data_IF_866696606843
#
_entry.id   IF_866696606843
#
_cell.length_a   1.000
_cell.length_b   1.000
_cell.length_c   1.000
_cell.angle_alpha   90.00
_cell.angle_beta   90.00
_cell.angle_gamma   90.00
#
_symmetry.space_group_name_H-M   'P 1'
#
loop_
_entity.id
_entity.type
_entity.pdbx_description
1 polymer ?
#
# COMPACT_ATOMS: atom_id res chain seq x y z
N UNK A 1 17.77 -3.70 6.33
CA UNK A 1 17.14 -2.25 7.08
C UNK A 1 18.54 -1.96 7.82
N UNK A 2 18.70 -0.37 8.17
CA UNK A 2 18.97 0.16 9.11
C UNK A 2 18.62 1.54 9.50
N UNK A 3 19.14 1.82 10.81
CA UNK A 3 18.20 3.14 11.91
C UNK A 3 18.81 4.19 11.23
N UNK A 4 17.95 5.27 10.34
CA UNK A 4 18.79 6.72 10.15
C UNK A 4 18.07 7.68 11.31
N UNK A 5 19.32 7.99 11.88
CA UNK A 5 19.00 9.57 12.27
C UNK A 5 17.90 10.19 11.37
N UNK A 6 16.96 10.95 12.13
CA UNK A 6 16.07 11.84 11.20
C UNK A 6 16.71 13.23 10.84
N UNK A 7 17.88 13.89 11.66
CA UNK A 7 18.58 14.43 11.46
C UNK A 7 18.97 15.00 9.79
N UNK A 8 19.73 13.74 10.13
CA UNK A 8 20.38 13.48 8.59
C UNK A 8 19.75 13.21 7.26
N UNK A 9 18.52 13.63 7.01
CA UNK A 9 17.21 13.27 6.15
C UNK A 9 16.74 14.71 6.69
N UNK A 10 15.97 15.08 5.09
CA UNK A 10 15.26 16.29 4.45
C UNK A 10 14.16 16.14 5.50
N UNK A 11 13.19 15.36 6.29
CA UNK A 11 12.46 15.09 7.41
C UNK A 11 12.47 15.59 8.84
N UNK A 12 13.94 16.02 9.21
CA UNK A 12 14.46 15.69 10.51
C UNK A 12 13.17 16.92 10.99
N UNK A 13 12.98 18.00 10.72
CA UNK A 13 11.58 19.19 11.07
C UNK A 13 10.01 18.29 11.47
N UNK A 14 10.13 17.78 10.17
CA UNK A 14 8.58 17.23 10.10
C UNK A 14 8.59 15.38 11.10
N UNK A 15 9.58 14.85 11.48
CA UNK A 15 9.93 14.12 11.72
C UNK A 15 9.04 14.36 13.54
N UNK A 16 9.91 15.43 14.23
CA UNK A 16 10.22 15.80 15.44
C UNK A 16 8.29 16.15 15.81
N UNK A 17 8.34 17.01 14.55
CA UNK A 17 6.95 17.78 15.35
C UNK A 17 5.53 16.91 15.07
N UNK A 18 5.86 16.08 14.11
CA UNK A 18 4.41 14.79 13.90
C UNK A 18 4.55 13.62 14.46
N UNK A 19 5.46 13.17 14.88
CA UNK A 19 5.90 12.11 15.67
C UNK A 19 5.84 12.33 17.17
N UNK A 20 5.68 13.81 17.83
CA UNK A 20 4.42 14.23 18.95
C UNK A 20 3.47 14.54 19.03
N UNK A 21 2.75 14.30 17.89
CA UNK A 21 1.00 14.51 17.42
C UNK A 21 0.42 13.40 17.92
N UNK A 22 -0.73 13.80 18.36
CA UNK A 22 -1.75 12.75 18.70
C UNK A 22 -2.17 12.33 17.74
N UNK A 23 -2.38 12.80 16.63
CA UNK A 23 -2.78 12.24 15.23
C UNK A 23 -1.74 12.43 13.97
N UNK A 24 -0.92 11.55 13.73
CA UNK A 24 0.08 12.24 12.73
C UNK A 24 -0.12 11.93 11.45
N UNK A 25 -1.30 10.77 11.07
CA UNK A 25 -1.61 10.87 9.67
C UNK A 25 -2.18 11.68 8.55
N UNK A 26 -2.27 11.55 7.53
CA UNK A 26 -3.08 12.36 6.53
C UNK A 26 -3.92 11.26 5.46
N UNK A 27 -4.98 11.67 5.09
CA UNK A 27 -5.65 11.06 4.65
C UNK A 27 -5.65 11.35 2.96
N UNK A 28 -5.17 11.02 2.21
CA UNK A 28 -5.59 12.17 0.38
C UNK A 28 -6.35 11.14 -0.27
N UNK A 29 -7.24 12.03 -0.78
CA UNK A 29 -8.26 11.64 -1.94
C UNK A 29 -8.17 11.58 -2.66
N UNK A 30 -7.76 10.61 -4.09
CA UNK A 30 -7.83 10.73 -5.45
C UNK A 30 -8.80 10.33 -6.39
N UNK A 31 -8.86 10.29 -7.21
CA UNK A 31 -10.16 9.87 -8.45
C UNK A 31 -8.47 9.66 -9.51
N UNK A 32 -8.89 8.34 -10.09
CA UNK A 32 -7.64 8.06 -10.65
C UNK A 32 -8.51 7.76 -12.14
N UNK A 33 -7.70 7.70 -13.23
CA UNK A 33 -8.28 7.61 -14.53
C UNK A 33 -7.52 6.01 -15.03
N UNK A 34 -8.15 5.01 -14.60
CA UNK A 34 -8.23 3.73 -14.21
C UNK A 34 -8.37 2.97 -15.66
N UNK A 35 -8.47 3.45 -16.89
CA UNK A 35 -9.40 2.60 -18.15
C UNK A 35 -7.75 1.87 -19.07
N UNK A 36 -6.60 2.07 -18.68
CA UNK A 36 -5.58 1.20 -19.77
C UNK A 36 -5.31 0.18 -18.37
N UNK A 37 -5.52 0.14 -16.85
CA UNK A 37 -5.32 -0.87 -15.97
C UNK A 37 -6.44 -1.89 -16.45
N UNK A 38 -7.53 -1.42 -16.39
CA UNK A 38 -8.96 -2.53 -16.98
C UNK A 38 -8.71 -3.04 -18.50
N UNK A 39 -8.07 -1.97 -19.55
CA UNK A 39 -8.04 -3.29 -20.26
C UNK A 39 -6.64 -3.88 -20.33
N UNK A 40 -5.92 -3.66 -19.74
CA UNK A 40 -4.73 -4.84 -19.42
C UNK A 40 -5.21 -5.64 -18.13
N UNK A 41 -5.81 -5.85 -17.52
CA UNK A 41 -6.41 -6.64 -16.67
C UNK A 41 -7.36 -7.66 -17.61
N UNK A 42 -8.36 -7.07 -18.90
CA UNK A 42 -8.98 -7.78 -19.71
C UNK A 42 -7.86 -8.32 -20.46
N UNK A 43 -7.54 -7.66 -21.44
CA UNK A 43 -6.55 -8.64 -22.41
C UNK A 43 -5.05 -9.49 -21.68
N UNK A 44 -5.02 -9.57 -20.98
CA UNK A 44 -3.89 -10.49 -20.25
C UNK A 44 -4.02 -11.29 -19.15
N UNK A 45 -5.26 -11.37 -19.14
CA UNK A 45 -6.27 -12.31 -17.69
C UNK A 45 -5.64 -11.95 -16.79
N UNK A 46 -5.25 -10.95 -16.69
CA UNK A 46 -4.46 -10.53 -14.79
C UNK A 46 -5.63 -9.66 -13.68
N UNK A 47 -5.70 -10.43 -12.68
CA UNK A 47 -6.32 -9.60 -11.81
C UNK A 47 -6.20 -8.14 -11.48
N UNK A 48 -7.33 -7.85 -11.69
CA UNK A 48 -7.41 -6.28 -11.45
C UNK A 48 -6.54 -5.81 -10.04
N UNK A 49 -6.66 -6.14 -8.85
CA UNK A 49 -6.13 -5.82 -7.80
C UNK A 49 -4.84 -6.02 -7.68
N UNK A 50 -4.22 -6.89 -8.50
CA UNK A 50 -2.64 -7.64 -8.50
C UNK A 50 -2.32 -6.52 -9.28
N UNK A 51 -2.57 -6.03 -10.07
CA UNK A 51 -2.05 -4.92 -10.99
C UNK A 51 -2.19 -3.28 -10.03
N UNK A 52 -2.97 -3.23 -9.31
CA UNK A 52 -3.09 -2.20 -8.90
C UNK A 52 -2.29 -2.13 -7.65
N UNK A 53 -1.91 -3.44 -7.01
CA UNK A 53 -0.75 -3.69 -6.10
C UNK A 53 0.78 -3.34 -6.50
N UNK A 54 0.88 -3.58 -8.06
CA UNK A 54 2.23 -3.67 -8.60
C UNK A 54 2.41 -2.39 -9.18
N UNK A 55 1.46 -1.16 -9.29
CA UNK A 55 1.41 0.03 -9.77
C UNK A 55 2.01 1.14 -8.39
N UNK A 56 1.13 0.47 -7.15
CA UNK A 56 1.57 1.00 -5.96
C UNK A 56 3.39 1.05 -5.96
N UNK A 57 3.30 -0.47 -5.71
CA UNK A 57 4.62 -0.70 -5.34
C UNK A 57 5.45 0.09 -6.27
N UNK A 58 5.07 0.02 -7.50
CA UNK A 58 6.32 0.74 -8.61
C UNK A 58 6.24 2.49 -8.42
N UNK A 59 5.35 3.08 -7.99
CA UNK A 59 5.41 3.82 -7.90
C UNK A 59 6.06 4.26 -6.66
N UNK A 60 6.08 3.35 -5.41
CA UNK A 60 6.75 3.96 -4.26
C UNK A 60 8.18 3.51 -4.37
N UNK A 61 8.42 2.49 -5.16
CA UNK A 61 9.95 2.35 -5.28
C UNK A 61 10.71 3.46 -6.12
N UNK A 62 9.81 4.62 -6.28
CA UNK A 62 10.33 5.85 -7.13
C UNK A 62 10.97 6.78 -6.36
N UNK A 63 10.17 6.74 -5.02
CA UNK A 63 10.26 7.91 -3.65
C UNK A 63 11.29 7.31 -2.44
N UNK A 64 12.04 8.02 -2.24
CA UNK A 64 13.03 7.54 -1.38
C UNK A 64 12.17 7.86 -0.19
N UNK A 65 11.32 8.42 0.41
CA UNK A 65 10.46 8.50 1.81
C UNK A 65 9.44 7.47 2.11
N UNK A 66 9.21 6.62 0.71
CA UNK A 66 8.60 5.11 0.83
C UNK A 66 9.41 3.96 1.21
N UNK A 67 10.51 4.27 1.66
CA UNK A 67 11.68 3.70 2.08
C UNK A 67 11.62 3.26 3.55
N UNK A 68 11.10 4.50 4.24
CA UNK A 68 11.78 5.20 5.12
C UNK A 68 10.23 4.70 6.35
N UNK A 69 10.27 4.19 7.52
CA UNK A 69 9.39 4.28 8.56
C UNK A 69 9.30 4.62 10.18
N UNK A 70 9.20 5.53 10.08
CA UNK A 70 8.86 5.61 12.23
C UNK A 70 8.56 4.56 12.89
N UNK A 71 9.92 3.67 13.73
CA UNK A 71 9.11 2.77 14.84
C UNK A 71 9.70 3.42 16.24
N UNK A 72 8.74 3.47 16.80
CA UNK A 72 8.73 4.53 18.39
C UNK A 72 9.41 5.38 18.10
N UNK A 73 9.94 6.09 18.44
CA UNK A 73 11.09 6.96 18.37
C UNK A 73 12.57 6.94 17.54
N UNK A 74 12.37 5.80 16.57
CA UNK A 74 13.52 6.22 15.73
C UNK A 74 12.94 5.75 14.20
N UNK A 75 13.85 6.31 12.85
CA UNK A 75 13.45 5.94 11.79
C UNK A 75 14.16 4.79 11.29
N UNK A 76 13.30 4.11 10.44
CA UNK A 76 13.99 2.92 10.08
C UNK A 76 14.63 3.03 8.87
N UNK A 77 14.94 2.83 8.01
CA UNK A 77 15.33 2.52 6.28
C UNK A 77 15.23 1.00 5.76
N UNK A 78 14.55 0.96 4.76
CA UNK A 78 14.44 -0.51 4.49
C UNK A 78 15.02 -0.48 2.79
N UNK A 79 15.83 -1.68 2.67
CA UNK A 79 15.97 -1.65 1.34
C UNK A 79 15.35 -2.49 0.33
N UNK A 80 13.93 -3.05 0.70
CA UNK A 80 13.48 -3.52 -0.23
C UNK A 80 11.90 -2.99 -0.15
N UNK A 81 10.93 -2.93 -0.84
CA UNK A 81 9.28 -2.62 -0.89
C UNK A 81 9.06 -4.21 -0.87
N UNK A 82 7.65 -3.87 -0.23
CA UNK A 82 6.55 -5.29 -0.20
C UNK A 82 5.42 -4.65 -0.73
N UNK A 83 4.43 -4.87 -0.84
CA UNK A 83 2.67 -4.42 -0.65
C UNK A 83 1.82 -5.36 -0.46
N UNK A 84 0.79 -5.11 1.00
CA UNK A 84 0.06 -6.23 1.63
C UNK A 84 -1.16 -6.28 1.02
N UNK A 85 -1.74 -6.47 0.32
CA UNK A 85 -3.20 -7.18 0.20
C UNK A 85 -4.24 -8.26 1.39
N UNK A 86 -4.93 -7.58 1.48
CA UNK A 86 -6.24 -8.57 2.36
C UNK A 86 -6.30 -9.60 1.60
N UNK A 87 -6.50 -10.69 1.88
CA UNK A 87 -6.91 -11.73 1.15
C UNK A 87 -8.17 -12.83 2.31
N UNK A 88 -9.26 -12.62 1.10
CA UNK A 88 -10.44 -13.51 2.51
C UNK A 88 -9.51 -15.34 2.10
N UNK A 89 -9.94 -15.94 3.33
CA UNK A 89 -9.42 -16.92 3.79
C UNK A 89 -10.75 -18.15 3.79
N UNK A 90 -10.34 -19.70 3.68
CA UNK A 90 -11.27 -20.68 3.97
C UNK A 90 -12.25 -20.64 5.17
N UNK A 91 -11.75 -19.91 5.81
CA UNK A 91 -12.20 -19.78 7.20
C UNK A 91 -13.61 -18.70 7.01
N UNK A 92 -13.95 -17.83 6.03
CA UNK A 92 -14.85 -17.02 5.78
C UNK A 92 -14.38 -15.56 6.73
N UNK A 93 -12.66 -15.03 7.01
CA UNK A 93 -12.50 -14.61 7.87
C UNK A 93 -11.17 -13.52 7.07
N UNK A 94 -10.49 -13.04 7.51
CA UNK A 94 -9.26 -12.27 6.04
C UNK A 94 -7.75 -12.70 7.06
N UNK A 95 -7.27 -12.31 6.48
CA UNK A 95 -5.77 -12.86 6.23
C UNK A 95 -5.30 -11.71 5.57
N UNK A 96 -3.69 -11.29 6.24
CA UNK A 96 -2.79 -10.08 5.70
C UNK A 96 -1.93 -11.52 4.72
N UNK A 97 -1.51 -10.67 3.61
CA UNK A 97 -0.33 -11.42 2.73
C UNK A 97 0.69 -9.95 2.36
N UNK A 98 1.83 -9.94 2.38
CA UNK A 98 2.90 -9.16 2.35
C UNK A 98 3.44 -9.82 0.64
N UNK A 99 3.78 -8.95 -0.13
CA UNK A 99 3.64 -9.46 -1.37
C UNK A 99 5.38 -9.18 -1.85
N UNK A 100 6.50 -9.14 -1.65
CA UNK A 100 7.88 -8.30 -1.96
C UNK A 100 7.34 -8.17 -3.51
N UNK A 101 7.52 -7.03 -3.74
CA UNK A 101 7.76 -6.20 -5.23
C UNK A 101 9.13 -6.40 -6.06
N UNK A 102 8.51 -6.33 -7.16
CA UNK A 102 9.41 -6.75 -8.55
C UNK A 102 9.13 -5.68 -9.57
N UNK A 103 9.92 -5.13 -10.08
CA UNK A 103 9.99 -4.03 -11.41
C UNK A 103 9.14 -5.23 -12.61
N UNK A 104 9.73 -6.73 -12.40
CA UNK A 104 9.00 -7.16 -13.30
C UNK A 104 7.50 -7.80 -13.25
N UNK A 105 6.47 -7.40 -14.01
CA UNK A 105 5.49 -7.71 -13.43
C UNK A 105 4.64 -9.12 -13.50
N UNK A 106 5.35 -9.89 -14.18
CA UNK A 106 5.46 -11.57 -14.34
C UNK A 106 5.93 -12.50 -13.35
N UNK A 107 6.80 -11.57 -12.43
CA UNK A 107 7.31 -12.28 -11.01
C UNK A 107 6.75 -11.78 -10.13
N UNK A 108 6.25 -10.52 -10.14
CA UNK A 108 5.56 -10.07 -9.02
C UNK A 108 4.19 -10.56 -8.80
N UNK A 109 3.83 -11.02 -10.25
CA UNK A 109 2.12 -11.50 -10.62
C UNK A 109 2.13 -13.00 -10.15
N UNK A 110 3.45 -14.00 -10.67
CA UNK A 110 3.66 -15.39 -10.03
C UNK A 110 3.65 -15.17 -8.70
N UNK A 111 4.29 -14.40 -7.87
CA UNK A 111 4.53 -14.32 -6.01
C UNK A 111 3.00 -14.23 -5.84
N UNK A 112 2.13 -13.04 -6.10
CA UNK A 112 0.81 -12.59 -5.61
C UNK A 112 -0.08 -13.63 -5.68
N UNK A 113 0.02 -14.23 -6.71
CA UNK A 113 -1.07 -15.53 -6.99
C UNK A 113 -0.71 -16.81 -5.84
N UNK A 114 0.77 -17.37 -6.21
CA UNK A 114 1.18 -17.96 -5.22
C UNK A 114 0.97 -17.63 -3.65
N UNK A 115 1.41 -16.63 -3.16
CA UNK A 115 1.32 -16.45 -1.89
C UNK A 115 -0.27 -16.11 -1.15
N UNK A 116 -1.44 -15.37 -2.03
CA UNK A 116 -2.46 -15.04 -1.94
C UNK A 116 -3.28 -16.17 -1.86
N UNK A 117 -3.07 -17.58 -2.75
CA UNK A 117 -3.28 -18.99 -2.62
C UNK A 117 -3.07 -19.58 -1.17
N UNK A 118 -1.56 -19.37 -0.86
CA UNK A 118 -1.30 -20.02 0.52
C UNK A 118 -1.71 -19.59 1.50
N UNK A 119 -1.73 -18.22 1.77
CA UNK A 119 -2.69 -17.45 2.86
C UNK A 119 -4.24 -17.47 2.77
N UNK A 120 -4.93 -18.17 1.91
CA UNK A 120 -6.33 -18.32 1.70
C UNK A 120 -6.64 -19.88 2.25
N UNK A 121 -5.57 -20.60 1.78
CA UNK A 121 -5.60 -21.87 2.76
C UNK A 121 -5.20 -22.26 3.59
N UNK A 122 -4.27 -21.89 4.47
CA UNK A 122 -3.71 -21.75 5.42
C UNK A 122 -4.41 -20.61 6.48
N UNK A 123 -4.99 -19.31 5.89
CA UNK A 123 -5.27 -18.62 7.21
C UNK A 123 -4.76 -17.90 7.97
N UNK A 124 -2.96 -18.43 7.61
CA UNK A 124 -2.40 -17.53 8.20
C UNK A 124 -1.78 -16.12 7.47
N UNK A 125 -1.45 -14.97 8.14
CA UNK A 125 -0.56 -14.27 7.73
C UNK A 125 0.98 -14.41 7.23
N UNK A 126 1.43 -13.86 6.17
CA UNK A 126 2.52 -13.73 5.46
C UNK A 126 2.71 -12.47 5.13
N UNK A 127 4.01 -12.35 6.41
CA UNK A 127 4.56 -10.68 6.72
C UNK A 127 6.20 -11.16 6.15
N UNK A 128 6.41 -9.89 6.08
CA UNK A 128 7.99 -9.38 5.56
C UNK A 128 8.54 -8.51 6.18
N UNK A 129 9.14 -8.78 7.65
CA UNK A 129 9.42 -8.10 8.70
C UNK A 129 10.29 -6.71 8.35
N UNK A 130 11.47 -7.63 6.94
CA UNK A 130 12.75 -6.83 6.48
C UNK A 130 12.40 -5.95 5.45
N UNK A 131 11.02 -6.04 4.87
CA UNK A 131 10.91 -4.88 3.41
C UNK A 131 9.54 -3.91 4.33
N UNK A 132 9.89 -2.61 4.15
CA UNK A 132 9.11 -1.08 3.51
C UNK A 132 7.84 -2.39 3.11
N UNK A 133 6.49 -2.17 3.88
CA UNK A 133 5.06 -2.80 3.79
C UNK A 133 4.54 -1.36 3.65
N UNK A 134 3.71 -1.25 2.51
CA UNK A 134 2.74 -0.87 1.71
C UNK A 134 1.40 -1.43 1.96
N UNK A 135 0.77 -0.97 2.93
CA UNK A 135 -0.75 -1.63 2.82
C UNK A 135 -1.80 -1.39 2.36
N UNK A 136 -2.19 -2.62 1.53
CA UNK A 136 -3.92 -2.22 0.48
C UNK A 136 -4.71 -2.33 1.15
N UNK A 137 -6.23 -2.15 0.85
CA UNK A 137 -7.27 -2.97 0.98
C UNK A 137 -8.63 -2.59 -0.25
N UNK A 138 -8.98 -3.72 -0.94
CA UNK A 138 -9.99 -3.72 -1.87
C UNK A 138 -11.33 -3.99 -1.66
N UNK A 139 -12.08 -2.97 -1.44
CA UNK A 139 -13.59 -2.88 -0.94
C UNK A 139 -13.89 -2.87 -2.23
N UNK A 140 -13.66 -4.10 -3.51
CA UNK A 140 -13.93 -3.93 -4.65
C UNK A 140 -15.89 -4.35 -5.30
N UNK A 141 -16.40 -4.79 -3.73
CA UNK A 141 -17.87 -5.43 -3.98
C UNK A 141 -19.05 -3.57 -3.78
N UNK A 142 -18.14 -2.92 -3.03
CA UNK A 142 -18.66 -1.75 -2.41
C UNK A 142 -18.55 -0.09 -3.46
N UNK A 143 -18.90 0.52 -3.75
CA UNK A 143 -19.15 2.12 -4.35
C UNK A 143 -18.51 2.68 -3.54
N UNK A 144 -17.56 3.67 -2.91
CA UNK A 144 -16.94 4.17 -2.19
C UNK A 144 -16.76 5.62 -2.75
N UNK A 145 -16.74 6.71 -2.25
CA UNK A 145 -15.65 7.71 -2.51
C UNK A 145 -14.53 7.98 -1.65
N UNK A 146 -14.20 7.19 -0.75
CA UNK A 146 -13.12 7.25 0.01
C UNK A 146 -13.51 6.68 1.57
N UNK A 147 -12.55 6.15 1.84
CA UNK A 147 -12.34 5.78 3.04
C UNK A 147 -11.06 6.54 4.17
N UNK A 148 -11.10 7.01 5.44
CA UNK A 148 -10.77 7.46 6.35
C UNK A 148 -10.22 6.42 7.36
N UNK A 149 -9.38 6.34 7.85
CA UNK A 149 -8.54 5.56 8.82
C UNK A 149 -8.50 6.28 9.94
N UNK A 150 -8.16 6.14 11.16
CA UNK A 150 -8.15 6.43 12.55
C UNK A 150 -6.44 5.98 12.97
N UNK A 151 -5.80 6.99 13.50
CA UNK A 151 -4.62 6.55 13.62
C UNK A 151 -4.55 5.64 14.68
N UNK A 152 -4.05 4.30 14.65
CA UNK A 152 -4.31 3.11 15.94
C UNK A 152 -2.86 3.65 16.96
N UNK A 153 -1.49 4.15 16.34
CA UNK A 153 -0.31 3.82 16.65
C UNK A 153 0.32 2.56 17.09
N UNK A 154 -0.29 1.56 16.40
CA UNK A 154 0.03 0.03 16.08
C UNK A 154 0.85 -0.03 14.73
N UNK A 155 0.72 0.70 13.51
CA UNK A 155 0.83 0.46 12.21
C UNK A 155 0.53 2.26 11.41
N UNK A 156 2.18 2.40 11.21
CA UNK A 156 2.74 3.74 11.10
C UNK A 156 2.75 3.61 9.23
N UNK A 157 2.69 1.87 8.90
CA UNK A 157 2.83 1.89 7.40
C UNK A 157 1.89 2.33 6.53
N UNK A 158 2.43 3.11 5.72
CA UNK A 158 1.24 3.66 4.48
C UNK A 158 0.44 2.48 4.26
N UNK A 159 -1.02 2.93 3.79
CA UNK A 159 -2.28 2.23 3.51
C UNK A 159 -3.11 3.05 2.44
N UNK A 160 -3.59 2.43 1.52
CA UNK A 160 -4.34 2.57 -0.13
C UNK A 160 -5.42 1.67 0.05
N UNK A 161 -6.44 2.64 0.19
CA UNK A 161 -7.82 2.07 0.11
C UNK A 161 -8.47 1.99 -1.28
N UNK A 162 -9.31 1.30 -1.71
CA UNK A 162 -10.00 1.34 -3.13
C UNK A 162 -12.01 0.95 -2.90
N UNK A 163 -12.61 1.62 -3.35
CA UNK A 163 -13.72 0.30 -3.44
C UNK A 163 -13.41 -0.07 -5.27
N UNK A 164 -14.93 -0.14 -5.92
CA UNK A 164 -15.34 -0.51 -6.85
C UNK A 164 -15.02 0.22 -7.89
N UNK A 165 -13.91 0.33 -9.21
CA UNK A 165 -14.42 1.58 -10.27
C UNK A 165 -15.25 1.62 -11.04
N UNK A 166 -15.57 2.81 -11.46
CA UNK A 166 -16.56 3.01 -11.88
C UNK A 166 -16.54 3.28 -13.41
N UNK A 167 -17.40 2.87 -14.38
CA UNK A 167 -17.25 3.21 -15.65
C UNK A 167 -18.16 4.40 -16.03
N UNK A 168 -17.57 5.14 -17.13
CA UNK A 168 -17.68 6.48 -17.43
C UNK A 168 -17.86 6.06 -18.82
N UNK A 169 -18.51 7.12 -19.57
CA UNK A 169 -18.86 7.08 -21.14
C UNK A 169 -17.00 6.94 -22.01
N UNK A 170 -16.58 7.87 -21.14
CA UNK A 170 -14.95 8.18 -22.47
C UNK A 170 -13.81 7.26 -21.20
N UNK A 171 -14.21 7.14 -19.97
CA UNK A 171 -12.99 6.89 -18.89
C UNK A 171 -13.68 5.62 -17.78
N UNK A 172 -12.97 4.86 -17.47
CA UNK A 172 -13.15 4.27 -16.21
C UNK A 172 -12.24 5.26 -15.24
N UNK A 173 -12.60 4.99 -13.74
CA UNK A 173 -12.06 5.64 -12.89
C UNK A 173 -12.51 4.96 -12.04
N UNK A 174 -11.23 5.43 -10.65
CA UNK A 174 -11.38 4.91 -8.87
C UNK A 174 -11.25 5.60 -8.22
N UNK A 175 -11.36 5.81 -6.92
CA UNK A 175 -11.93 6.28 -6.14
C UNK A 175 -10.28 5.71 -5.43
N UNK A 176 -9.47 6.40 -4.90
CA UNK A 176 -8.10 5.94 -3.65
C UNK A 176 -8.09 6.51 -2.66
N UNK A 177 -8.23 6.22 -1.77
CA UNK A 177 -7.96 7.10 -0.57
C UNK A 177 -6.28 6.64 0.18
N UNK A 178 -5.40 7.39 0.08
CA UNK A 178 -4.01 7.28 0.30
C UNK A 178 -3.46 7.49 2.28
N UNK A 179 -3.82 6.93 3.29
CA UNK A 179 -3.65 7.21 4.32
C UNK A 179 -1.62 7.14 4.55
N UNK A 180 -1.57 8.00 5.27
CA UNK A 180 -0.09 7.95 5.12
C UNK A 180 0.64 8.84 6.29
N UNK A 181 1.84 8.49 7.27
CA UNK A 181 2.05 9.48 8.05
C UNK A 181 2.62 10.77 6.77
N UNK A 182 1.97 11.95 8.32
CA UNK A 182 2.57 13.11 7.88
C UNK A 182 4.05 13.54 6.94
N UNK A 183 4.85 13.25 7.32
CA UNK A 183 6.56 13.05 7.32
C UNK A 183 6.78 12.30 5.96
N UNK A 184 6.17 11.69 5.73
CA UNK A 184 6.11 10.59 4.32
C UNK A 184 5.52 11.31 2.89
N UNK A 185 4.42 11.47 3.34
CA UNK A 185 3.15 12.06 2.03
C UNK A 185 3.98 13.88 1.47
N UNK A 186 4.56 14.11 2.76
CA UNK A 186 4.57 15.99 2.30
C UNK A 186 5.25 16.08 1.49
N UNK A 187 4.81 16.48 0.55
CA UNK A 187 6.12 17.68 -0.63
C UNK A 187 7.31 18.13 0.27
N UNK A 188 8.73 18.19 -0.81
CA UNK A 188 9.80 18.81 -0.14
C UNK A 188 9.45 19.70 -1.13
#
# INVERSE_FOLDING_TARGET
>A
MREVKPKDTTRAYAFDMWMKAPMPMVTFFKTLDVSRLVKVSKKKRLKFNMLMCWCIGKAASHVKEFFMLPIGDKLIEYDTIAVNTIVANSQGEVSSCDIPFSNDLSVFNANYIRLTRQVAKTCENHDLADNMVIGTSALAQYDIDGAVGMYSGIFNNPFMIWGRYRKGWFKTTLTVSLLSLIHISEPT
#
